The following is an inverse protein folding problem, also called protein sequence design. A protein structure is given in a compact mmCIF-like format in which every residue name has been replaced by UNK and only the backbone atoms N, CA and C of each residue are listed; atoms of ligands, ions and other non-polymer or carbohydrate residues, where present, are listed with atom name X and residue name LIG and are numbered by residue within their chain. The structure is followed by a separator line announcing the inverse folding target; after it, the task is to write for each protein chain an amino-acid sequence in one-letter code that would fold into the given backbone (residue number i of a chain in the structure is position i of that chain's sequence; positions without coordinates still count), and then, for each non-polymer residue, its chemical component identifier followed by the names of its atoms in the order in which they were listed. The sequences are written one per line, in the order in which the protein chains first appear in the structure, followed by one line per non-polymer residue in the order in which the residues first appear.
data_IF_578076613480
#
_entry.id   IF_578076613480
#
_cell.length_a   1.000
_cell.length_b   1.000
_cell.length_c   1.000
_cell.angle_alpha   90.00
_cell.angle_beta   90.00
_cell.angle_gamma   90.00
#
_symmetry.space_group_name_H-M   'P 1'
#
loop_
_entity.id
_entity.type
_entity.pdbx_description
1 polymer ?
#
# COMPACT_ATOMS: atom_id res chain seq x y z
N UNK A 1 -10.14 -6.43 -6.23
CA UNK A 1 -8.97 -4.97 -5.30
C UNK A 1 -8.00 -6.08 -4.56
N UNK A 2 -7.23 -5.36 -3.72
CA UNK A 2 -6.11 -6.48 -2.69
C UNK A 2 -6.04 -5.14 -1.97
N UNK A 3 -5.78 -5.75 -0.39
CA UNK A 3 -5.54 -4.89 0.98
C UNK A 3 -4.46 -5.56 1.62
N UNK A 4 -3.32 -4.49 1.64
CA UNK A 4 -2.73 -5.42 3.14
C UNK A 4 -3.07 -5.46 4.33
N UNK A 5 -2.93 -6.44 4.80
CA UNK A 5 -3.40 -7.29 6.30
C UNK A 5 -2.88 -5.80 7.62
N UNK A 6 -2.09 -5.26 7.09
CA UNK A 6 -2.06 -4.01 7.98
C UNK A 6 -3.02 -2.39 7.72
N UNK A 7 -3.00 -2.48 6.88
CA UNK A 7 -4.09 -1.82 6.85
C UNK A 7 -5.98 -1.95 7.47
N UNK A 8 -5.29 -3.35 7.23
CA UNK A 8 -6.84 -3.64 8.01
C UNK A 8 -7.14 -3.90 9.60
N UNK A 9 -5.86 -3.88 10.52
CA UNK A 9 -5.88 -3.85 12.12
C UNK A 9 -6.52 -2.74 12.29
N UNK A 10 -6.05 -1.03 11.46
CA UNK A 10 -7.25 -0.35 11.87
C UNK A 10 -8.88 -0.19 12.02
N UNK A 11 -9.56 -0.96 11.76
CA UNK A 11 -10.82 -1.34 11.64
C UNK A 11 -11.33 -2.22 12.75
N UNK A 12 -12.51 -1.68 13.60
CA UNK A 12 -13.06 -1.77 14.52
C UNK A 12 -13.75 -3.50 14.68
N UNK A 13 -13.89 -3.67 13.66
CA UNK A 13 -14.19 -4.73 13.16
C UNK A 13 -13.59 -6.32 13.23
N UNK A 14 -12.52 -5.84 13.22
CA UNK A 14 -11.13 -6.37 13.18
C UNK A 14 -10.51 -6.56 14.33
N UNK A 15 -9.56 -7.61 14.35
CA UNK A 15 -8.52 -7.42 15.68
C UNK A 15 -7.91 -6.52 15.16
N UNK A 16 -7.25 -5.95 16.70
CA UNK A 16 -6.14 -4.74 16.50
C UNK A 16 -4.77 -5.79 16.55
N UNK A 17 -4.30 -6.98 16.01
CA UNK A 17 -3.40 -7.74 16.02
C UNK A 17 -3.19 -7.85 14.78
N UNK A 18 -1.68 -7.94 13.89
CA UNK A 18 -1.96 -8.98 12.58
C UNK A 18 -1.73 -10.05 12.88
N UNK A 19 -1.22 -10.55 13.86
CA UNK A 19 -1.55 -12.09 14.33
C UNK A 19 -2.83 -12.59 14.24
N UNK A 20 -3.61 -12.12 15.07
CA UNK A 20 -4.93 -12.13 15.44
C UNK A 20 -5.73 -11.82 14.45
N UNK A 21 -5.05 -11.16 13.24
CA UNK A 21 -6.28 -10.99 11.74
C UNK A 21 -5.66 -12.35 10.87
N UNK A 22 -3.91 -12.76 11.13
CA UNK A 22 -4.01 -13.64 10.45
C UNK A 22 -4.39 -14.80 10.83
N UNK A 23 -5.08 -14.86 11.98
CA UNK A 23 -6.08 -16.21 12.44
C UNK A 23 -7.39 -16.56 11.74
N UNK A 24 -7.87 -14.87 12.33
CA UNK A 24 -9.16 -14.49 11.68
C UNK A 24 -9.57 -14.92 10.01
N UNK A 25 -8.47 -14.73 8.96
CA UNK A 25 -8.21 -15.01 7.99
C UNK A 25 -8.08 -16.82 7.98
N UNK A 26 -7.54 -17.07 8.09
CA UNK A 26 -7.44 -18.36 8.31
C UNK A 26 -8.71 -19.15 8.56
N UNK A 27 -9.32 -18.78 9.62
CA UNK A 27 -10.31 -19.56 10.13
C UNK A 27 -11.96 -19.26 9.60
N UNK A 28 -11.71 -17.65 8.54
CA UNK A 28 -12.52 -17.48 7.47
C UNK A 28 -12.68 -17.73 6.22
N UNK A 29 -11.35 -18.82 5.88
CA UNK A 29 -11.05 -18.97 4.35
C UNK A 29 -10.82 -17.85 3.71
N UNK A 30 -10.46 -16.62 4.31
CA UNK A 30 -10.44 -15.33 3.23
C UNK A 30 -9.16 -15.54 2.27
N UNK A 31 -8.98 -15.26 0.93
CA UNK A 31 -8.66 -15.17 0.14
C UNK A 31 -7.48 -14.27 -0.37
N UNK A 32 -6.22 -14.90 0.59
CA UNK A 32 -5.13 -13.93 0.72
C UNK A 32 -3.84 -14.57 -0.84
N UNK A 33 -2.92 -13.09 -0.46
CA UNK A 33 -1.87 -13.43 -1.68
C UNK A 33 -0.57 -12.89 -0.69
N UNK A 34 0.41 -13.29 -1.16
CA UNK A 34 1.60 -12.32 -0.80
C UNK A 34 1.95 -11.40 -2.15
N UNK A 35 2.10 -9.67 -1.55
CA UNK A 35 2.25 -8.69 -2.36
C UNK A 35 3.28 -9.04 -3.00
N UNK A 36 3.13 -8.86 -4.96
CA UNK A 36 4.24 -9.35 -6.10
C UNK A 36 5.29 -8.43 -5.99
N UNK A 37 6.68 -8.46 -5.80
CA UNK A 37 7.51 -7.84 -6.03
C UNK A 37 7.85 -6.68 -4.89
N UNK A 38 7.43 -7.28 -3.83
CA UNK A 38 8.01 -6.72 -2.66
C UNK A 38 8.80 -6.80 -1.79
N UNK A 39 10.14 -6.35 -1.11
CA UNK A 39 10.82 -7.33 -0.66
C UNK A 39 10.32 -7.18 1.16
N UNK A 40 10.41 -8.00 1.64
CA UNK A 40 9.32 -8.88 2.50
C UNK A 40 8.01 -9.33 2.32
N UNK A 41 7.56 -10.67 3.56
CA UNK A 41 7.00 -11.03 2.91
C UNK A 41 5.24 -10.58 3.30
N UNK A 42 5.19 -9.64 2.85
CA UNK A 42 3.51 -8.52 2.91
C UNK A 42 2.66 -9.22 2.06
N UNK A 43 1.55 -9.82 3.74
CA UNK A 43 0.16 -10.52 2.99
C UNK A 43 -1.02 -9.30 2.67
N UNK A 44 -1.46 -9.70 1.63
CA UNK A 44 -2.84 -8.78 0.96
C UNK A 44 -3.73 -10.01 1.02
N UNK A 45 -5.05 -9.33 1.51
CA UNK A 45 -6.29 -10.18 1.58
C UNK A 45 -7.38 -9.49 -0.16
N UNK A 46 -7.99 -10.27 -0.24
CA UNK A 46 -8.98 -9.78 -1.51
C UNK A 46 -10.21 -9.07 -0.42
N UNK A 47 -10.50 -7.76 -0.99
CA UNK A 47 -11.19 -7.04 -0.49
C UNK A 47 -13.12 -8.06 -0.40
N UNK A 48 -13.19 -8.97 -1.47
CA UNK A 48 -14.11 -9.53 -1.61
C UNK A 48 -14.62 -10.85 -0.80
N UNK A 49 -13.73 -10.88 0.01
CA UNK A 49 -13.60 -12.17 1.33
C UNK A 49 -13.88 -11.18 2.77
N UNK A 50 -13.82 -10.01 2.31
CA UNK A 50 -13.98 -9.56 3.98
C UNK A 50 -15.17 -8.84 4.47
N UNK A 51 -15.72 -8.97 5.60
CA UNK A 51 -16.87 -8.71 6.19
C UNK A 51 -17.39 -7.51 5.32
N UNK A 52 -18.76 -6.85 5.06
CA UNK A 52 -19.46 -6.10 3.85
C UNK A 52 -19.95 -4.86 4.57
N UNK A 53 -19.16 -4.70 5.83
CA UNK A 53 -18.97 -3.36 6.67
C UNK A 53 -17.43 -2.87 6.45
N UNK A 54 -16.69 -4.22 6.89
CA UNK A 54 -15.30 -3.71 6.33
C UNK A 54 -14.84 -3.40 4.69
N UNK A 55 -15.54 -4.34 4.12
CA UNK A 55 -15.47 -3.85 2.36
C UNK A 55 -15.48 -2.43 2.44
N UNK A 56 -17.14 -1.85 3.04
CA UNK A 56 -17.52 -0.29 2.52
C UNK A 56 -16.30 0.76 3.21
N UNK A 57 -15.62 0.36 4.39
CA UNK A 57 -14.99 1.40 5.45
C UNK A 57 -13.64 1.52 4.48
N UNK A 58 -13.29 0.08 3.99
CA UNK A 58 -11.74 -0.15 3.22
C UNK A 58 -12.04 1.15 1.71
N UNK A 59 -13.11 0.25 0.97
CA UNK A 59 -13.45 1.49 -0.40
C UNK A 59 -13.69 2.98 -0.06
N UNK A 60 -14.10 3.35 1.17
CA UNK A 60 -14.14 4.79 1.36
C UNK A 60 -13.37 4.98 1.83
N UNK A 61 -12.12 4.55 2.46
CA UNK A 61 -10.51 5.21 2.87
C UNK A 61 -10.12 4.81 1.47
N UNK A 62 -9.89 4.38 0.11
CA UNK A 62 -9.18 4.49 -0.76
C UNK A 62 -9.65 5.38 -1.88
N UNK A 63 -11.29 5.55 -1.49
CA UNK A 63 -11.62 6.80 -2.33
C UNK A 63 -11.41 8.21 -2.14
N UNK A 64 -11.55 8.53 -0.91
CA UNK A 64 -10.91 9.43 -0.05
C UNK A 64 -9.30 9.77 -0.59
N UNK A 65 -8.44 8.49 -0.34
CA UNK A 65 -6.80 8.66 -1.06
C UNK A 65 -6.93 8.77 -2.79
N UNK A 66 -7.49 8.56 -3.21
CA UNK A 66 -7.75 8.80 -4.79
C UNK A 66 -8.36 10.51 -4.77
N UNK A 67 -9.01 11.20 -4.00
CA UNK A 67 -9.38 12.51 -3.94
C UNK A 67 -8.31 13.59 -3.56
N UNK A 68 -7.70 12.90 -2.02
CA UNK A 68 -6.74 13.74 -1.41
C UNK A 68 -5.33 14.03 -2.92
N UNK A 69 -4.92 12.90 -3.64
CA UNK A 69 -3.94 12.88 -4.47
C UNK A 69 -4.33 13.75 -6.05
N UNK A 70 -5.43 13.57 -5.65
CA UNK A 70 -6.23 14.60 -6.96
C UNK A 70 -6.17 16.52 -6.75
N UNK A 71 -5.48 16.12 -5.49
CA UNK A 71 -4.95 17.50 -4.60
C UNK A 71 -3.49 17.77 -5.21
N UNK A 72 -2.96 17.04 -4.98
CA UNK A 72 -1.44 17.08 -5.18
C UNK A 72 -0.64 16.81 -6.18
N UNK A 73 -1.41 16.93 -6.95
CA UNK A 73 -0.99 16.40 -8.32
C UNK A 73 0.04 17.47 -8.73
N UNK A 74 0.90 18.60 -8.08
CA UNK A 74 1.70 19.04 -8.64
C UNK A 74 3.03 18.22 -8.98
N UNK A 75 3.59 18.52 -10.27
CA UNK A 75 4.07 17.43 -10.93
C UNK A 75 5.53 17.26 -10.00
N UNK A 76 5.45 15.96 -10.67
CA UNK A 76 6.89 15.15 -9.77
C UNK A 76 8.30 15.92 -9.82
N UNK A 77 9.19 16.09 -8.52
CA UNK A 77 10.48 16.56 -8.63
C UNK A 77 10.90 15.72 -9.54
N UNK A 78 11.12 16.57 -10.95
CA UNK A 78 12.16 16.19 -12.03
C UNK A 78 13.75 15.71 -11.82
N UNK A 79 14.09 14.53 -11.28
CA UNK A 79 15.04 13.99 -11.16
C UNK A 79 15.79 14.31 -12.29
N UNK A 80 16.81 15.76 -12.63
CA UNK A 80 17.78 16.17 -13.21
C UNK A 80 18.63 15.25 -12.68
N UNK A 81 18.82 14.28 -13.66
CA UNK A 81 20.53 13.55 -13.49
C UNK A 81 21.34 14.63 -13.79
N UNK A 82 21.83 15.27 -12.54
CA UNK A 82 23.42 16.11 -12.83
C UNK A 82 24.16 15.18 -13.98
N UNK A 83 24.45 16.02 -14.71
CA UNK A 83 25.29 15.66 -16.09
C UNK A 83 26.82 16.15 -15.45
N UNK A 84 27.17 14.80 -15.39
CA UNK A 84 29.35 15.29 -14.69
C UNK A 84 29.72 16.23 -16.07
N UNK A 85 30.33 16.73 -15.53
CA UNK A 85 30.87 18.05 -16.53
C UNK A 85 32.29 16.80 -16.88
N UNK A 86 32.62 16.73 -17.91
CA UNK A 86 34.61 16.77 -18.40
C UNK A 86 35.29 18.04 -18.86
N UNK A 87 35.32 18.80 -17.61
CA UNK A 87 36.47 19.52 -18.22
C UNK A 87 37.21 19.98 -16.73
N UNK A 88 38.62 18.75 -16.68
CA UNK A 88 39.78 19.31 -16.27
C UNK A 88 40.88 19.84 -17.24
N UNK A 89 40.86 20.69 -17.75
CA UNK A 89 42.19 21.42 -18.79
C UNK A 89 42.70 22.37 -18.28
N UNK A 90 43.58 21.96 -17.27
CA UNK A 90 44.68 22.86 -16.62
C UNK A 90 46.24 22.52 -17.15
N UNK A 91 47.06 22.85 -18.49
CA UNK A 91 48.01 24.35 -18.42
C UNK A 91 48.91 23.81 -17.53
N UNK A 92 50.19 23.38 -18.66
CA UNK A 92 51.41 23.88 -18.86
C UNK A 92 52.04 23.86 -20.10
#
# INVERSE_FOLDING_TARGET
MWVAMTELISFSDLPSSLAGLHKKAKREAWKTRLKPGVKGKVLECEIGALPLTVQQAVRERYALQLMTQKADESPAPVVTKARRSPAVVDAV
#
